data_IF_696283437973
#
_entry.id   IF_696283437973
#
_cell.length_a   1.000
_cell.length_b   1.000
_cell.length_c   1.000
_cell.angle_alpha   90.00
_cell.angle_beta   90.00
_cell.angle_gamma   90.00
#
_symmetry.space_group_name_H-M   'P 1'
#
loop_
_entity.id
_entity.type
_entity.pdbx_description
1 polymer ?
#
# COMPACT_ATOMS: atom_id res chain seq x y z
N UNK A 1 -10.54 27.34 -16.39
CA UNK A 1 -11.17 27.20 -15.37
C UNK A 1 -12.68 27.26 -15.66
N UNK A 2 -13.30 28.37 -16.10
CA UNK A 2 -15.08 28.35 -16.60
C UNK A 2 -14.84 26.98 -17.31
N UNK A 3 -14.51 26.84 -18.58
CA UNK A 3 -14.27 25.75 -19.52
C UNK A 3 -15.03 24.26 -18.66
N UNK A 4 -14.66 23.79 -17.78
CA UNK A 4 -15.45 23.13 -16.58
C UNK A 4 -16.47 22.47 -16.45
N UNK A 5 -16.98 23.71 -16.26
CA UNK A 5 -18.36 24.15 -15.49
C UNK A 5 -19.18 24.24 -16.82
N UNK A 6 -19.12 25.09 -17.78
CA UNK A 6 -19.55 24.78 -18.98
C UNK A 6 -19.61 23.69 -19.11
N UNK A 7 -18.81 22.87 -19.61
CA UNK A 7 -18.97 21.33 -20.19
C UNK A 7 -19.65 20.51 -18.95
N UNK A 8 -19.94 20.71 -17.93
CA UNK A 8 -21.31 20.51 -17.23
C UNK A 8 -20.41 19.44 -15.48
N UNK A 9 -19.43 19.99 -15.03
CA UNK A 9 -18.73 19.84 -13.91
C UNK A 9 -19.80 20.72 -12.85
N UNK A 10 -20.03 20.50 -11.65
CA UNK A 10 -20.88 20.98 -11.13
C UNK A 10 -19.81 22.20 -10.10
N UNK A 11 -18.80 21.49 -9.94
CA UNK A 11 -17.77 22.15 -8.60
C UNK A 11 -16.23 22.20 -9.36
N UNK A 12 -15.49 22.94 -8.76
CA UNK A 12 -14.02 23.39 -8.80
C UNK A 12 -13.10 22.80 -8.03
N UNK A 13 -12.46 21.63 -7.93
CA UNK A 13 -11.72 20.77 -7.17
C UNK A 13 -10.24 21.68 -6.65
N UNK A 14 -9.71 22.35 -5.90
CA UNK A 14 -8.40 23.33 -5.41
C UNK A 14 -8.09 24.02 -6.83
N UNK A 15 -7.39 25.32 -6.07
CA UNK A 15 -7.34 26.32 -7.08
C UNK A 15 -5.73 26.20 -7.04
N UNK A 16 -5.19 26.26 -8.06
CA UNK A 16 -3.60 26.48 -8.40
C UNK A 16 -3.69 28.21 -8.00
N UNK A 17 -4.05 29.05 -8.01
CA UNK A 17 -4.33 30.18 -7.36
C UNK A 17 -5.15 30.48 -7.37
N UNK A 18 -5.75 31.35 -5.56
CA UNK A 18 -7.31 31.33 -5.17
C UNK A 18 -8.10 32.64 -5.82
N UNK A 19 -7.08 33.39 -6.50
CA UNK A 19 -7.17 35.21 -6.51
C UNK A 19 -7.58 34.73 -8.19
N UNK A 20 -6.51 34.26 -8.50
CA UNK A 20 -6.69 34.05 -10.25
C UNK A 20 -7.68 33.13 -10.81
N UNK A 21 -7.59 32.27 -10.10
CA UNK A 21 -8.46 31.00 -10.61
C UNK A 21 -10.07 31.11 -10.17
N UNK A 22 -10.43 32.11 -9.54
CA UNK A 22 -11.76 32.59 -8.58
C UNK A 22 -11.75 34.19 -9.96
N UNK A 23 -11.12 34.63 -10.05
CA UNK A 23 -11.33 35.85 -11.42
C UNK A 23 -11.28 35.28 -12.60
N UNK A 24 -11.02 34.22 -12.59
CA UNK A 24 -11.50 33.50 -14.43
C UNK A 24 -12.66 33.07 -14.34
N UNK A 25 -13.12 31.70 -13.52
CA UNK A 25 -14.63 32.04 -12.75
C UNK A 25 -15.48 33.53 -12.92
N UNK A 26 -15.50 34.50 -12.52
CA UNK A 26 -16.19 35.50 -12.96
C UNK A 26 -16.19 35.90 -13.88
N UNK A 27 -15.60 36.22 -14.78
CA UNK A 27 -15.14 36.30 -15.82
C UNK A 27 -15.86 35.50 -16.96
N UNK A 28 -15.49 33.81 -16.33
CA UNK A 28 -16.16 33.02 -17.49
C UNK A 28 -17.87 33.06 -17.36
N UNK A 29 -18.38 33.50 -16.25
CA UNK A 29 -19.88 33.84 -16.20
C UNK A 29 -19.85 35.39 -17.08
N UNK A 30 -19.30 36.45 -16.43
CA UNK A 30 -19.35 37.51 -17.40
C UNK A 30 -19.68 37.68 -19.39
N UNK A 31 -18.64 37.00 -19.30
CA UNK A 31 -18.60 36.43 -20.89
C UNK A 31 -19.70 35.59 -21.28
N UNK A 32 -20.57 35.30 -20.64
CA UNK A 32 -21.48 33.96 -21.08
C UNK A 32 -21.03 32.53 -21.51
N UNK A 33 -19.53 32.09 -21.19
CA UNK A 33 -18.63 31.07 -21.09
C UNK A 33 -20.08 29.92 -20.42
N UNK A 34 -20.10 30.17 -19.42
CA UNK A 34 -21.35 29.77 -18.54
C UNK A 34 -22.35 30.47 -18.02
N UNK A 35 -22.89 30.00 -19.20
CA UNK A 35 -24.36 30.24 -19.09
C UNK A 35 -25.25 30.35 -17.95
N UNK A 36 -26.47 31.59 -17.73
CA UNK A 36 -27.20 31.73 -16.34
C UNK A 36 -27.71 30.13 -15.99
N UNK A 37 -28.13 29.64 -17.41
CA UNK A 37 -29.24 28.25 -17.08
C UNK A 37 -27.87 27.24 -16.41
N UNK A 38 -26.46 27.17 -16.63
CA UNK A 38 -25.77 26.20 -16.67
C UNK A 38 -25.10 26.68 -14.78
N UNK A 39 -24.95 27.74 -14.63
CA UNK A 39 -24.91 28.09 -13.42
C UNK A 39 -25.47 27.94 -12.26
N UNK A 40 -27.26 28.05 -12.82
CA UNK A 40 -28.35 28.13 -11.88
C UNK A 40 -28.44 26.02 -11.56
N UNK A 41 -28.66 25.44 -12.67
CA UNK A 41 -28.08 24.17 -12.51
C UNK A 41 -27.13 23.73 -11.82
N UNK A 42 -25.75 23.96 -11.85
CA UNK A 42 -24.93 23.34 -10.52
C UNK A 42 -24.90 24.13 -9.69
N UNK A 43 -25.43 25.24 -9.27
CA UNK A 43 -25.90 25.57 -8.02
C UNK A 43 -27.28 24.82 -7.48
N UNK A 44 -27.89 24.46 -8.10
CA UNK A 44 -29.18 23.84 -7.27
C UNK A 44 -29.00 22.15 -7.22
N UNK A 45 -27.87 21.64 -8.02
CA UNK A 45 -27.40 20.52 -7.49
C UNK A 45 -26.89 20.66 -6.26
N UNK A 46 -25.59 21.61 -5.88
CA UNK A 46 -24.75 21.79 -4.73
C UNK A 46 -25.53 22.30 -3.62
N UNK A 47 -26.48 23.15 -3.86
CA UNK A 47 -27.70 23.11 -2.38
C UNK A 47 -28.46 22.14 -1.96
N UNK A 48 -28.49 21.35 -3.37
CA UNK A 48 -29.60 20.22 -3.21
C UNK A 48 -28.97 19.28 -2.61
N UNK A 49 -27.80 19.03 -3.06
CA UNK A 49 -27.07 18.14 -1.80
C UNK A 49 -27.24 18.40 -0.28
N UNK A 50 -26.35 19.63 -0.11
CA UNK A 50 -26.46 20.51 1.18
C UNK A 50 -27.61 20.23 1.97
N UNK A 51 -29.06 20.34 1.28
CA UNK A 51 -29.92 20.29 1.72
C UNK A 51 -30.62 18.88 1.71
N UNK A 52 -30.63 17.80 1.29
CA UNK A 52 -30.48 16.64 1.35
C UNK A 52 -30.10 16.16 2.62
N UNK A 53 -28.32 16.59 2.83
CA UNK A 53 -27.73 16.25 4.46
C UNK A 53 -28.30 17.32 5.23
N UNK A 54 -29.03 18.00 5.15
CA UNK A 54 -29.68 18.96 6.37
C UNK A 54 -29.06 19.91 6.65
N UNK A 55 -27.63 19.94 5.97
CA UNK A 55 -26.47 21.03 6.52
C UNK A 55 -26.92 22.30 7.10
N UNK A 56 -27.70 23.06 6.40
CA UNK A 56 -28.38 24.23 6.93
C UNK A 56 -29.21 24.26 7.90
N UNK A 57 -30.16 23.22 8.52
CA UNK A 57 -31.07 22.93 9.70
C UNK A 57 -29.76 22.37 10.63
N UNK A 58 -29.04 21.73 10.44
CA UNK A 58 -27.66 20.91 11.31
C UNK A 58 -27.18 22.61 11.60
N UNK A 59 -26.72 23.69 10.73
CA UNK A 59 -26.19 24.66 11.02
C UNK A 59 -26.97 26.02 12.17
N UNK A 60 -27.90 25.80 11.67
CA UNK A 60 -28.77 27.02 12.38
C UNK A 60 -28.91 26.33 14.16
N UNK A 61 -29.17 25.03 14.15
CA UNK A 61 -29.23 24.35 15.45
C UNK A 61 -28.23 23.87 15.79
N UNK A 62 -26.74 24.53 15.67
CA UNK A 62 -25.29 24.59 16.43
C UNK A 62 -24.79 23.20 16.03
N UNK A 63 -25.59 22.02 15.36
CA UNK A 63 -24.94 20.62 15.45
C UNK A 63 -24.37 19.91 14.27
N UNK A 64 -23.49 21.18 12.96
CA UNK A 64 -23.45 20.77 11.88
C UNK A 64 -21.68 19.87 12.17
N UNK A 65 -21.23 20.15 13.20
CA UNK A 65 -19.58 19.30 13.74
C UNK A 65 -20.52 18.24 14.80
N UNK A 66 -19.97 17.20 15.36
CA UNK A 66 -20.23 16.51 16.52
C UNK A 66 -19.53 17.44 17.91
N UNK A 67 -19.63 17.60 18.69
CA UNK A 67 -19.04 17.53 19.83
C UNK A 67 -17.72 16.66 20.00
N UNK A 68 -16.63 17.13 20.21
CA UNK A 68 -15.26 16.26 20.16
C UNK A 68 -15.64 14.86 21.40
N UNK A 69 -16.34 15.07 22.44
CA UNK A 69 -16.22 14.02 23.01
C UNK A 69 -17.81 12.91 22.57
N UNK A 70 -18.41 13.39 21.84
CA UNK A 70 -19.53 12.46 21.23
C UNK A 70 -18.41 11.85 20.07
N UNK A 71 -17.83 12.60 18.97
CA UNK A 71 -17.13 12.39 17.62
C UNK A 71 -15.66 10.74 18.30
N UNK A 72 -15.30 10.46 19.67
CA UNK A 72 -14.21 10.24 20.20
C UNK A 72 -15.26 9.08 20.72
N UNK A 73 -16.25 9.20 20.66
CA UNK A 73 -16.66 7.49 21.25
C UNK A 73 -16.79 6.58 20.38
N UNK A 74 -16.65 7.17 18.86
CA UNK A 74 -17.04 6.39 17.46
C UNK A 74 -16.09 6.42 17.14
N UNK A 75 -14.74 7.24 16.80
CA UNK A 75 -13.62 7.59 16.21
C UNK A 75 -12.86 6.07 17.20
N UNK A 76 -12.19 5.27 16.62
CA UNK A 76 -11.09 4.21 16.83
C UNK A 76 -12.00 3.48 18.11
N UNK A 77 -13.17 3.18 17.63
CA UNK A 77 -14.51 2.40 18.74
C UNK A 77 -13.97 0.62 18.35
N UNK A 78 -14.00 -0.26 19.75
CA UNK A 78 -13.72 -1.38 19.30
C UNK A 78 -13.84 -2.10 18.52
N UNK A 79 -15.21 -1.73 18.47
CA UNK A 79 -15.97 -2.46 16.93
C UNK A 79 -15.26 -2.08 15.68
N UNK A 80 -15.05 -1.24 15.48
CA UNK A 80 -14.53 -0.50 14.45
C UNK A 80 -12.93 -1.29 14.50
N UNK A 81 -12.01 -1.39 15.56
CA UNK A 81 -10.97 -2.00 15.31
C UNK A 81 -11.13 -3.20 15.37
N UNK A 82 -12.17 -3.78 16.00
CA UNK A 82 -12.39 -5.36 15.75
C UNK A 82 -12.67 -5.50 14.37
N UNK A 83 -13.41 -4.91 13.46
CA UNK A 83 -13.33 -5.18 11.59
C UNK A 83 -12.31 -4.74 11.25
N UNK A 84 -11.23 -4.09 11.32
CA UNK A 84 -9.77 -3.94 10.89
C UNK A 84 -9.10 -5.30 11.46
N UNK A 85 -9.19 -5.81 12.79
CA UNK A 85 -8.33 -6.80 12.38
C UNK A 85 -9.25 -8.33 11.79
N UNK A 86 -10.44 -8.15 11.78
CA UNK A 86 -10.92 -9.33 10.83
C UNK A 86 -10.99 -9.22 9.15
N UNK A 87 -11.23 -7.94 8.71
CA UNK A 87 -10.66 -7.50 7.82
C UNK A 87 -9.23 -8.41 7.16
N UNK A 88 -8.39 -7.80 8.25
CA UNK A 88 -6.93 -7.89 8.31
C UNK A 88 -6.62 -9.61 7.78
N UNK A 89 -7.61 -10.44 8.71
CA UNK A 89 -7.07 -11.87 8.78
C UNK A 89 -8.09 -12.68 7.52
N UNK A 90 -9.04 -11.90 6.63
CA UNK A 90 -9.70 -12.26 5.72
C UNK A 90 -9.11 -12.16 4.32
N UNK A 91 -8.03 -10.49 4.49
CA UNK A 91 -7.98 -9.94 3.44
C UNK A 91 -6.34 -10.74 2.54
N UNK A 92 -5.56 -11.29 3.67
CA UNK A 92 -4.08 -11.55 3.42
C UNK A 92 -4.15 -12.79 2.37
N UNK A 93 -3.43 -12.81 1.07
CA UNK A 93 -3.82 -13.90 0.07
C UNK A 93 -2.61 -14.76 -0.39
N UNK A 94 -2.04 -15.88 -0.02
CA UNK A 94 -0.94 -17.06 -0.73
C UNK A 94 -1.68 -16.89 -1.99
N UNK A 95 -0.26 -16.40 -2.72
CA UNK A 95 -0.88 -16.32 -4.34
C UNK A 95 -0.30 -17.42 -5.13
N UNK A 96 1.42 -17.83 -4.61
CA UNK A 96 2.07 -18.58 -4.52
C UNK A 96 2.47 -19.98 -3.52
N UNK A 97 3.05 -20.97 -3.67
CA UNK A 97 3.42 -21.85 -2.56
C UNK A 97 4.55 -22.65 -2.72
N UNK A 98 6.10 -22.54 -2.37
CA UNK A 98 6.62 -23.76 -2.02
C UNK A 98 6.39 -24.85 -1.47
N UNK A 99 6.18 -25.91 -2.24
CA UNK A 99 5.28 -26.93 -0.63
C UNK A 99 6.52 -27.24 0.11
N UNK A 100 5.88 -27.23 1.46
CA UNK A 100 6.98 -27.63 2.56
C UNK A 100 8.13 -26.10 3.24
N UNK A 101 7.91 -25.19 2.60
CA UNK A 101 8.06 -23.76 3.37
C UNK A 101 7.49 -23.77 4.44
N UNK A 102 6.22 -23.15 4.58
CA UNK A 102 4.92 -22.78 5.01
C UNK A 102 4.69 -24.04 6.27
N UNK A 103 4.69 -23.88 7.60
CA UNK A 103 4.65 -22.54 8.57
C UNK A 103 6.36 -22.41 8.51
N UNK A 104 6.14 -20.81 8.67
CA UNK A 104 7.80 -20.73 9.01
C UNK A 104 7.93 -20.62 10.88
N UNK A 105 8.96 -21.11 11.33
CA UNK A 105 9.45 -21.35 12.94
C UNK A 105 10.82 -21.41 12.94
N UNK A 106 11.17 -20.73 13.91
CA UNK A 106 12.57 -20.81 14.43
C UNK A 106 13.11 -21.81 14.80
N UNK A 107 12.66 -22.47 15.07
CA UNK A 107 12.81 -24.17 15.03
C UNK A 107 13.56 -24.77 13.74
N UNK A 108 12.99 -24.11 12.45
CA UNK A 108 13.16 -24.74 11.51
C UNK A 108 13.81 -23.63 10.55
N UNK A 109 13.98 -21.81 10.87
CA UNK A 109 14.34 -21.48 10.31
C UNK A 109 15.04 -19.92 11.22
N UNK A 110 15.72 -20.41 11.46
CA UNK A 110 16.52 -19.51 13.26
C UNK A 110 17.05 -18.32 12.72
N UNK A 111 17.46 -18.51 11.51
CA UNK A 111 18.56 -17.23 10.24
C UNK A 111 17.85 -16.80 9.70
N UNK A 112 17.32 -15.40 9.66
CA UNK A 112 16.53 -15.47 8.48
C UNK A 112 17.58 -13.30 7.53
N UNK A 113 17.53 -14.05 6.42
CA UNK A 113 18.31 -12.71 5.92
C UNK A 113 16.75 -12.13 4.73
N UNK A 114 16.89 -10.73 5.94
CA UNK A 114 15.73 -9.62 5.65
C UNK A 114 15.79 -8.74 4.30
N UNK A 115 15.19 -8.52 3.18
CA UNK A 115 15.08 -7.87 2.20
C UNK A 115 13.99 -6.83 1.96
N UNK A 116 14.38 -5.79 2.79
CA UNK A 116 13.79 -4.15 2.53
C UNK A 116 13.61 -3.72 0.61
N UNK A 117 12.00 -4.02 0.59
CA UNK A 117 12.10 -2.71 -0.66
C UNK A 117 11.23 -2.16 -0.55
N UNK A 118 11.13 -0.81 0.45
CA UNK A 118 9.85 0.20 0.41
C UNK A 118 10.32 1.49 -0.40
N UNK A 119 9.52 1.91 -0.64
CA UNK A 119 9.07 3.22 -1.42
C UNK A 119 9.46 4.42 -0.38
N UNK A 120 10.68 5.90 -1.23
CA UNK A 120 10.84 7.03 -0.41
C UNK A 120 9.44 7.61 0.25
N UNK A 121 9.62 8.22 1.30
CA UNK A 121 8.46 9.10 2.15
C UNK A 121 8.21 10.09 1.11
N UNK A 122 6.81 10.58 0.44
CA UNK A 122 6.12 11.31 0.04
C UNK A 122 5.70 12.84 0.64
N UNK A 123 5.33 13.99 -0.59
CA UNK A 123 5.68 15.37 0.32
C UNK A 123 3.95 15.49 0.87
N UNK A 124 3.12 14.60 0.01
CA UNK A 124 1.69 14.73 0.09
C UNK A 124 1.15 13.31 0.14
N UNK A 125 0.30 13.11 1.05
CA UNK A 125 -0.83 11.86 1.40
C UNK A 125 0.53 10.85 2.67
N UNK A 126 -0.22 10.12 2.92
CA UNK A 126 -0.01 9.04 3.95
C UNK A 126 0.35 8.09 2.90
N UNK A 127 1.65 8.09 2.33
CA UNK A 127 2.44 6.83 2.02
C UNK A 127 3.06 6.33 3.11
N UNK A 128 2.58 5.19 3.87
CA UNK A 128 3.12 4.64 4.62
C UNK A 128 4.65 3.89 4.59
N UNK A 129 5.65 4.53 5.31
CA UNK A 129 6.69 4.32 5.32
C UNK A 129 7.24 3.35 6.92
N UNK A 130 8.51 2.90 7.04
CA UNK A 130 9.16 1.96 7.73
C UNK A 130 8.15 0.49 8.02
N UNK A 131 7.22 -0.13 6.97
CA UNK A 131 6.53 -1.63 7.06
C UNK A 131 7.41 -2.00 7.17
N UNK A 132 8.80 -2.29 6.12
CA UNK A 132 9.66 -3.37 6.69
C UNK A 132 10.11 -3.55 8.18
N UNK A 133 10.36 -2.07 8.70
CA UNK A 133 11.25 -2.45 9.90
C UNK A 133 10.37 -2.84 11.05
N UNK A 134 8.84 -2.22 11.05
CA UNK A 134 8.14 -2.72 11.84
C UNK A 134 7.52 -4.40 12.03
N UNK A 135 8.08 -5.13 10.38
CA UNK A 135 7.64 -6.46 10.37
C UNK A 135 9.01 -7.11 10.67
N UNK A 136 9.97 -6.84 10.46
CA UNK A 136 11.37 -7.04 10.90
C UNK A 136 11.25 -7.30 12.29
N UNK A 137 10.89 -5.93 12.86
CA UNK A 137 11.20 -6.08 14.74
C UNK A 137 10.17 -7.36 15.12
N UNK A 138 8.77 -7.03 14.09
CA UNK A 138 7.75 -8.69 14.61
C UNK A 138 8.55 -10.17 14.52
N UNK A 139 8.93 -10.36 13.37
CA UNK A 139 9.58 -11.25 13.01
C UNK A 139 10.63 -11.96 14.18
N UNK A 140 11.56 -10.72 15.19
CA UNK A 140 12.88 -10.81 15.90
C UNK A 140 12.03 -10.88 17.21
N UNK A 141 10.57 -10.58 17.70
CA UNK A 141 9.92 -11.12 19.07
C UNK A 141 9.28 -12.46 18.75
N UNK A 142 9.37 -13.11 17.52
CA UNK A 142 8.72 -14.57 17.12
C UNK A 142 10.28 -15.25 17.97
N UNK A 143 11.36 -14.50 17.86
CA UNK A 143 12.70 -15.44 18.27
C UNK A 143 13.42 -15.62 16.88
N UNK A 144 13.39 -15.19 16.06
CA UNK A 144 14.07 -15.27 14.66
C UNK A 144 15.14 -14.40 14.99
N UNK A 145 16.28 -14.91 14.35
CA UNK A 145 17.72 -14.22 13.74
C UNK A 145 17.35 -13.20 12.94
N UNK A 146 17.22 -12.22 12.69
CA UNK A 146 16.83 -11.42 11.32
C UNK A 146 17.98 -10.29 11.45
N UNK A 147 18.95 -10.72 9.97
CA UNK A 147 19.44 -9.58 9.56
C UNK A 147 18.96 -8.98 8.21
N UNK A 148 19.33 -7.65 8.36
CA UNK A 148 19.07 -6.80 7.03
C UNK A 148 20.19 -7.20 5.48
N UNK A 149 19.58 -7.29 4.48
CA UNK A 149 20.69 -7.23 3.27
C UNK A 149 20.84 -6.16 3.36
N UNK A 150 22.62 -5.81 3.45
CA UNK A 150 23.19 -4.57 3.19
C UNK A 150 23.82 -4.91 1.57
N UNK A 151 23.76 -3.57 1.10
CA UNK A 151 24.82 -3.86 -0.55
C UNK A 151 26.24 -3.47 0.06
N UNK A 152 26.26 -4.11 -0.77
CA UNK A 152 28.13 -4.26 -0.66
C UNK A 152 28.44 -3.50 -2.01
N UNK A 153 29.08 -2.06 -2.10
CA UNK A 153 29.56 -0.97 -3.10
C UNK A 153 30.54 -1.15 -4.13
N UNK A 154 30.83 -2.63 -3.98
CA UNK A 154 32.17 -3.36 -4.76
C UNK A 154 31.47 -2.88 -6.39
N UNK A 155 32.22 -3.04 -7.22
CA UNK A 155 32.24 -3.60 -8.83
C UNK A 155 32.46 -5.06 -8.79
N UNK A 156 32.52 -5.00 -10.12
CA UNK A 156 32.79 -6.43 -10.93
C UNK A 156 34.12 -6.97 -10.50
N UNK A 157 33.91 -8.58 -10.02
CA UNK A 157 34.91 -9.01 -9.15
C UNK A 157 35.35 -8.79 -7.64
N UNK A 158 34.48 -7.82 -7.21
CA UNK A 158 34.47 -7.53 -5.85
C UNK A 158 33.10 -7.75 -4.84
N UNK A 159 31.98 -8.10 -5.67
CA UNK A 159 31.03 -8.42 -5.02
C UNK A 159 31.38 -9.55 -3.82
N UNK A 160 30.52 -9.48 -3.04
CA UNK A 160 30.45 -10.37 -1.57
C UNK A 160 30.35 -11.74 -2.54
N UNK A 161 31.13 -12.52 -2.03
CA UNK A 161 31.23 -14.38 -2.17
C UNK A 161 29.81 -14.85 -1.94
N UNK A 162 29.41 -15.75 -2.63
CA UNK A 162 27.99 -16.38 -2.68
C UNK A 162 28.06 -17.16 -1.12
N UNK A 163 29.19 -18.00 -0.63
CA UNK A 163 29.36 -18.20 0.75
C UNK A 163 29.01 -17.59 1.56
N UNK A 164 29.13 -16.19 1.42
CA UNK A 164 28.39 -14.97 2.69
C UNK A 164 27.05 -15.22 3.07
N UNK A 165 26.02 -16.17 1.90
CA UNK A 165 24.73 -16.22 1.88
C UNK A 165 24.53 -17.61 2.42
N UNK A 166 24.96 -18.16 1.47
CA UNK A 166 25.10 -19.94 1.31
C UNK A 166 25.55 -20.75 2.90
N UNK A 167 24.36 -21.04 3.64
CA UNK A 167 25.23 -22.10 4.52
C UNK A 167 24.89 -21.10 6.01
N UNK A 168 24.81 -19.66 5.85
CA UNK A 168 24.74 -18.36 7.17
C UNK A 168 23.46 -18.18 7.10
N UNK A 169 22.67 -18.38 6.40
CA UNK A 169 20.51 -18.22 6.54
C UNK A 169 20.54 -19.28 6.17
N UNK A 170 19.08 -19.59 7.14
CA UNK A 170 17.91 -20.70 6.51
C UNK A 170 16.77 -20.48 5.79
N UNK A 171 16.14 -19.22 5.74
CA UNK A 171 15.20 -18.32 5.18
C UNK A 171 15.64 -16.89 4.57
N UNK A 172 15.12 -16.74 3.78
CA UNK A 172 15.03 -15.18 2.75
C UNK A 172 13.61 -14.66 2.83
N UNK A 173 13.56 -13.61 3.62
CA UNK A 173 11.80 -12.59 3.04
C UNK A 173 11.93 -11.72 2.36
N UNK A 174 11.43 -11.20 1.67
CA UNK A 174 11.47 -9.63 0.77
C UNK A 174 9.91 -9.60 1.04
N UNK A 175 10.41 -8.10 1.93
CA UNK A 175 9.05 -6.98 1.90
C UNK A 175 9.09 -6.22 1.53
N UNK A 176 7.77 -6.07 0.14
CA UNK A 176 7.65 -4.94 -0.82
C UNK A 176 6.90 -4.16 -0.45
N UNK A 177 6.99 -2.84 0.30
CA UNK A 177 5.95 -1.71 0.27
C UNK A 177 6.33 -0.67 -0.46
N UNK A 178 5.62 -0.78 -1.67
CA UNK A 178 5.75 -0.43 -3.05
C UNK A 178 4.24 0.67 -2.98
N UNK A 179 4.35 1.94 -2.47
CA UNK A 179 3.14 2.70 -1.68
C UNK A 179 2.65 3.76 -3.79
N UNK A 180 1.48 3.94 -3.47
CA UNK A 180 1.17 4.78 -5.00
C UNK A 180 1.08 5.93 -4.49
N UNK A 181 1.28 7.14 -5.04
CA UNK A 181 1.79 8.56 -4.45
C UNK A 181 1.37 9.07 -6.45
N UNK A 182 0.83 10.11 -5.93
CA UNK A 182 0.90 11.17 -7.28
C UNK A 182 1.99 11.67 -7.97
N UNK A 183 1.61 11.95 -9.37
CA UNK A 183 3.20 11.99 -10.08
C UNK A 183 3.83 11.02 -10.16
N UNK A 184 3.30 9.78 -10.10
CA UNK A 184 4.44 8.60 -9.72
C UNK A 184 3.87 8.19 -11.44
N UNK A 185 4.90 7.51 -12.50
CA UNK A 185 4.14 6.97 -13.77
C UNK A 185 4.71 5.52 -13.46
N UNK A 186 5.17 5.09 -12.82
CA UNK A 186 5.59 3.48 -12.37
C UNK A 186 5.95 3.23 -10.81
N UNK A 187 5.04 2.01 -10.57
CA UNK A 187 5.17 1.26 -8.92
C UNK A 187 5.50 0.17 -9.22
N UNK A 188 7.11 0.14 -9.78
CA UNK A 188 7.42 -0.73 -9.69
C UNK A 188 8.54 -1.43 -9.38
N UNK A 189 9.51 -2.53 -8.82
CA UNK A 189 10.28 -2.44 -7.63
C UNK A 189 11.89 -1.98 -8.58
N UNK A 190 12.51 -1.00 -7.94
CA UNK A 190 13.73 -0.49 -8.23
C UNK A 190 14.51 -1.36 -7.98
N UNK A 191 15.70 -1.85 -8.28
CA UNK A 191 16.39 -2.85 -7.82
C UNK A 191 18.03 -2.01 -7.70
N UNK A 192 18.42 -2.21 -5.61
CA UNK A 192 19.69 -1.56 -5.41
C UNK A 192 20.73 -2.24 -6.59
N UNK A 193 21.47 -0.62 -6.60
CA UNK A 193 22.97 -0.60 -7.47
C UNK A 193 23.85 -1.24 -6.28
N UNK A 194 25.30 -1.65 -7.08
CA UNK A 194 25.38 -2.23 -8.56
C UNK A 194 24.42 -3.19 -9.22
N UNK A 195 24.27 -3.25 -10.04
CA UNK A 195 23.86 -4.78 -10.76
C UNK A 195 22.57 -4.87 -10.63
N UNK A 196 21.56 -4.12 -9.69
CA UNK A 196 20.42 -5.19 -9.34
C UNK A 196 20.90 -6.14 -7.75
N UNK A 197 21.44 -5.36 -6.35
CA UNK A 197 22.46 -6.39 -5.58
C UNK A 197 21.12 -7.06 -5.20
N UNK A 198 20.38 -6.47 -4.99
CA UNK A 198 18.75 -6.99 -4.23
C UNK A 198 18.04 -7.73 -4.94
N UNK A 199 18.40 -8.56 -6.35
CA UNK A 199 17.45 -9.63 -6.88
C UNK A 199 16.98 -10.70 -6.33
N UNK A 200 16.33 -11.37 -6.00
CA UNK A 200 16.37 -12.59 -5.59
C UNK A 200 17.03 -13.57 -6.15
N UNK A 201 18.47 -13.57 -5.95
CA UNK A 201 19.10 -14.44 -6.72
C UNK A 201 19.51 -16.05 -6.42
N UNK A 202 18.84 -15.96 -4.58
CA UNK A 202 19.28 -17.36 -4.03
C UNK A 202 17.73 -18.11 -4.20
N UNK A 203 16.93 -18.01 -4.30
CA UNK A 203 15.46 -18.31 -4.23
C UNK A 203 15.63 -20.25 -4.68
N UNK A 204 16.79 -20.77 -5.39
CA UNK A 204 16.59 -21.75 -5.63
C UNK A 204 17.63 -22.65 -4.76
N UNK A 205 17.96 -22.15 -3.84
CA UNK A 205 18.98 -22.56 -2.86
C UNK A 205 18.64 -22.27 -1.92
N UNK A 206 18.32 -21.47 -1.29
CA UNK A 206 17.30 -21.02 0.02
C UNK A 206 16.18 -20.92 0.10
N UNK A 207 15.35 -21.51 0.74
CA UNK A 207 13.78 -20.90 0.91
C UNK A 207 13.83 -20.07 1.63
N UNK A 208 12.40 -18.81 0.31
CA UNK A 208 12.49 -17.05 -0.37
C UNK A 208 11.07 -17.37 0.15
N UNK A 209 10.66 -16.10 0.58
CA UNK A 209 8.68 -15.60 0.74
C UNK A 209 9.20 -14.04 0.22
N UNK A 210 8.47 -14.33 -1.04
CA UNK A 210 8.50 -12.63 -1.40
C UNK A 210 6.53 -12.09 -0.48
N UNK A 211 6.67 -10.67 0.23
CA UNK A 211 5.65 -10.61 0.91
C UNK A 211 4.87 -9.19 -0.04
N UNK A 212 4.38 -9.12 -0.89
CA UNK A 212 3.84 -7.91 -1.03
C UNK A 212 2.71 -7.20 0.03
N UNK A 213 2.90 -5.75 0.53
CA UNK A 213 2.21 -5.44 1.54
C UNK A 213 1.06 -4.16 0.71
N UNK A 214 1.56 -4.07 -0.67
CA UNK A 214 0.59 -2.32 -1.41
C UNK A 214 0.44 -3.08 -2.37
N UNK A 215 0.75 -2.94 -3.80
CA UNK A 215 1.22 -3.91 -5.27
C UNK A 215 0.89 -5.12 -4.96
N UNK A 216 -0.41 -5.34 -5.62
CA UNK A 216 -0.57 -7.03 -5.82
C UNK A 216 0.07 -7.37 -7.04
N UNK A 217 0.80 -6.96 -7.84
CA UNK A 217 1.73 -7.45 -9.21
C UNK A 217 3.24 -7.21 -9.06
N UNK A 218 3.69 -7.20 -7.99
CA UNK A 218 5.47 -7.89 -8.20
C UNK A 218 5.62 -8.83 -8.45
N UNK A 219 4.78 -10.26 -9.01
CA UNK A 219 4.94 -10.79 -9.73
C UNK A 219 5.68 -10.47 -10.99
N UNK A 220 5.32 -9.40 -11.81
CA UNK A 220 5.81 -8.78 -12.68
C UNK A 220 7.45 -8.64 -12.44
N UNK A 221 8.42 -8.47 -11.48
CA UNK A 221 9.63 -7.97 -11.10
C UNK A 221 9.98 -9.22 -10.58
N UNK A 222 9.15 -10.04 -9.89
CA UNK A 222 9.96 -11.27 -9.19
C UNK A 222 9.16 -13.14 -9.96
N UNK A 223 9.15 -12.77 -11.29
CA UNK A 223 8.24 -14.36 -11.47
C UNK A 223 8.84 -15.35 -11.19
N UNK A 224 9.63 -15.88 -10.85
CA UNK A 224 10.64 -17.04 -10.74
C UNK A 224 10.53 -17.32 -9.04
N UNK A 225 9.73 -16.13 -7.93
CA UNK A 225 9.67 -16.82 -6.41
C UNK A 225 8.47 -17.48 -6.28
N UNK A 226 8.80 -18.60 -6.07
CA UNK A 226 7.91 -19.69 -5.95
C UNK A 226 6.89 -19.97 -4.31
N UNK A 227 6.88 -18.67 -3.53
CA UNK A 227 6.08 -18.99 -2.56
C UNK A 227 5.63 -16.61 -2.21
N UNK A 228 4.79 -16.70 -2.99
CA UNK A 228 4.54 -14.93 -2.83
C UNK A 228 2.74 -15.08 -2.34
N UNK A 229 3.07 -13.79 -1.55
CA UNK A 229 1.88 -13.35 -0.58
C UNK A 229 1.56 -11.89 -0.82
N UNK A 230 0.43 -11.72 -0.76
CA UNK A 230 -0.50 -9.97 -1.08
C UNK A 230 -0.81 -9.88 0.04
N UNK A 231 -0.42 -8.71 0.70
CA UNK A 231 -1.38 -8.32 2.19
C UNK A 231 -2.11 -7.45 1.77
N UNK A 232 -1.84 -6.79 0.81
CA UNK A 232 -2.26 -5.23 -0.06
C UNK A 232 -2.34 -4.00 0.48
N UNK A 233 -1.71 -3.62 2.09
CA UNK A 233 -2.13 -2.93 2.67
C UNK A 233 -0.93 -3.34 3.61
N UNK A 234 -0.08 -2.02 3.99
CA UNK A 234 1.34 -2.15 5.12
C UNK A 234 0.68 -2.00 6.31
N UNK A 235 -0.41 -1.62 6.84
CA UNK A 235 -1.06 -1.21 8.09
C UNK A 235 -0.88 -2.35 8.92
N UNK A 236 -0.90 -1.97 10.45
CA UNK A 236 -0.38 -2.92 11.84
C UNK A 236 -0.83 -4.45 11.84
N UNK A 237 -2.39 -4.09 11.31
CA UNK A 237 -3.65 -5.13 11.84
C UNK A 237 -2.66 -6.41 10.32
N UNK A 238 -2.68 -5.93 9.45
CA UNK A 238 -2.30 -6.34 8.41
C UNK A 238 -1.11 -7.06 7.93
N UNK A 239 0.00 -6.44 8.71
CA UNK A 239 1.44 -6.86 9.10
C UNK A 239 1.57 -8.08 10.11
N UNK A 240 0.55 -7.93 11.06
CA UNK A 240 0.01 -8.75 12.28
C UNK A 240 -0.76 -10.03 11.74
N UNK A 241 -1.79 -9.87 11.06
CA UNK A 241 -2.21 -11.14 10.43
C UNK A 241 -1.67 -11.69 9.47
N UNK A 242 -0.62 -11.36 8.30
CA UNK A 242 0.16 -11.60 7.74
C UNK A 242 1.28 -12.72 8.67
N UNK A 243 1.54 -12.08 9.97
CA UNK A 243 2.63 -12.82 10.47
C UNK A 243 1.89 -13.98 11.55
N UNK A 244 0.83 -14.46 11.12
CA UNK A 244 0.13 -14.90 12.40
C UNK A 244 -0.06 -15.87 11.27
N UNK A 245 -0.46 -15.68 10.09
CA UNK A 245 -0.34 -16.59 8.86
C UNK A 245 1.00 -17.34 8.38
N UNK A 246 1.71 -16.77 8.47
CA UNK A 246 3.18 -17.39 7.76
C UNK A 246 3.67 -18.19 8.93
N UNK A 247 3.04 -18.32 10.24
CA UNK A 247 3.40 -18.66 11.47
C UNK A 247 2.73 -20.16 11.91
N UNK A 248 1.47 -20.16 10.57
CA UNK A 248 0.53 -20.87 10.75
C UNK A 248 -0.54 -20.88 11.96
N UNK A 249 -0.46 -20.22 12.29
CA UNK A 249 -1.29 -19.44 13.38
C UNK A 249 -2.63 -19.30 13.07
N UNK A 250 -3.20 -18.94 11.65
CA UNK A 250 -4.34 -18.65 11.09
C UNK A 250 -3.69 -19.13 9.62
N UNK A 251 -5.21 -19.81 9.16
CA UNK A 251 -4.68 -19.91 7.65
C UNK A 251 -5.11 -18.87 6.85
N UNK A 252 -4.29 -18.57 5.54
CA UNK A 252 -4.99 -17.93 3.88
C UNK A 252 -6.16 -17.75 4.04
N UNK A 253 -7.19 -16.97 3.89
CA UNK A 253 -8.14 -16.65 3.28
C UNK A 253 -9.13 -15.96 2.24
N UNK A 254 -7.62 -14.95 2.40
CA UNK A 254 -7.80 -14.31 0.93
C UNK A 254 -7.87 -15.07 -0.35
N UNK A 255 -8.43 -14.14 -1.32
CA UNK A 255 -8.51 -14.23 -2.88
C UNK A 255 -8.49 -13.12 -3.98
N UNK A 256 -7.28 -13.49 -4.24
CA UNK A 256 -7.07 -12.81 -5.10
C UNK A 256 -8.14 -11.96 -6.44
N UNK A 257 -8.13 -10.52 -5.98
CA UNK A 257 -9.24 -9.56 -6.60
C UNK A 257 -8.61 -9.27 -8.16
N UNK A 258 -7.83 -9.73 -8.57
CA UNK A 258 -6.94 -9.54 -9.82
C UNK A 258 -6.14 -10.59 -10.38
N UNK A 259 -5.67 -10.71 -11.34
CA UNK A 259 -4.51 -11.54 -12.16
C UNK A 259 -3.40 -10.92 -11.29
N UNK A 260 -2.58 -11.62 -10.23
CA UNK A 260 -1.60 -11.47 -9.70
C UNK A 260 -0.48 -11.90 -10.64
N UNK A 261 -0.67 -12.68 -11.68
CA UNK A 261 0.37 -13.44 -12.06
C UNK A 261 1.12 -12.53 -13.80
N UNK A 262 -0.22 -11.39 -13.91
CA UNK A 262 0.28 -10.50 -15.12
C UNK A 262 0.04 -11.00 -16.56
N UNK A 263 -0.45 -12.13 -16.65
CA UNK A 263 -0.82 -12.58 -18.34
C UNK A 263 0.55 -13.38 -18.06
N UNK A 264 1.55 -14.01 -17.22
CA UNK A 264 2.80 -14.18 -17.47
C UNK A 264 2.76 -15.11 -17.43
N UNK A 265 3.37 -16.40 -17.87
CA UNK A 265 3.11 -17.88 -18.21
C UNK A 265 4.60 -18.50 -16.93
N UNK A 266 5.86 -17.36 -17.00
CA UNK A 266 6.98 -17.71 -16.06
C UNK A 266 6.79 -17.48 -14.51
N UNK A 267 5.62 -16.33 -14.77
CA UNK A 267 5.37 -16.18 -13.15
C UNK A 267 4.33 -17.46 -12.14
N UNK A 268 3.59 -18.37 -13.58
CA UNK A 268 3.57 -19.22 -12.77
C UNK A 268 3.99 -20.72 -12.25
N UNK A 269 5.65 -20.94 -12.59
CA UNK A 269 6.55 -21.40 -12.70
C UNK A 269 6.99 -21.65 -10.70
#
# INVERSE_FOLDING_TARGET
VPRAIAAGCDMFLFCRSLEEDFSYMKQGIEDGIITEERLNEALTRILGLKAALKLHRKQADGTLAPKLEEALKVLGAKEHRQWSVECADKAVTLVKEEPGVLPIHPDKYKRVLFYDIESQQGVAYSARVGAAELFKEKLKNEGFEVTTFEVNPGFEGMMSAQSEVLGKYDLIIYLANMVTKSNQTVVRIEWKQPMGANVPTFMTTIPTLFLSVENPYHLLDVPRVKTYINAYNSNDNVLQALLDKLMGRSEFKGTSPVDAFCGLWDARL
#
